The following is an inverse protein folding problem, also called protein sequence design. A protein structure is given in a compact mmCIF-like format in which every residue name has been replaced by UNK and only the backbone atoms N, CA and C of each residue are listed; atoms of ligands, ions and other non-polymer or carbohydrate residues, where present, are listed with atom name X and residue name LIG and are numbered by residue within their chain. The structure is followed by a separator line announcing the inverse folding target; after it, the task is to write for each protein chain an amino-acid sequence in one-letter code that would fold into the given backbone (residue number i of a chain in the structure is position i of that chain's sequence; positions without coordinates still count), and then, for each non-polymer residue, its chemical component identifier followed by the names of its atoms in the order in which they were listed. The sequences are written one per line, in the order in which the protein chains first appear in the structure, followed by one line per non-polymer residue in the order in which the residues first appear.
data_IF_441856240195
#
_entry.id   IF_441856240195
#
_cell.length_a   1.000
_cell.length_b   1.000
_cell.length_c   1.000
_cell.angle_alpha   90.00
_cell.angle_beta   90.00
_cell.angle_gamma   90.00
#
_symmetry.space_group_name_H-M   'P 1'
#
loop_
_entity.id
_entity.type
_entity.pdbx_description
1 polymer ?
#
# COMPACT_ATOMS: atom_id res chain seq x y z
N UNK A 1 -9.86 -9.49 -5.57
CA UNK A 1 -8.28 -10.06 -5.57
C UNK A 1 -7.54 -8.92 -4.95
N UNK A 2 -6.82 -9.25 -3.76
CA UNK A 2 -5.87 -7.82 -3.25
C UNK A 2 -4.47 -8.34 -3.22
N UNK A 3 -3.94 -7.61 -3.57
CA UNK A 3 -2.31 -7.92 -3.40
C UNK A 3 -2.11 -8.18 -2.02
N UNK A 4 -0.64 -8.21 -1.94
CA UNK A 4 -0.23 -8.71 -0.42
C UNK A 4 1.15 -9.14 -0.55
N UNK A 5 1.98 -8.03 0.24
CA UNK A 5 3.75 -8.88 0.26
C UNK A 5 3.75 -8.70 1.51
N UNK A 6 4.86 -9.38 1.92
CA UNK A 6 5.96 -9.39 3.12
C UNK A 6 6.57 -8.75 3.61
N UNK A 7 6.14 -8.15 4.62
CA UNK A 7 6.83 -6.86 5.34
C UNK A 7 8.18 -6.77 6.09
N UNK A 8 9.65 -7.17 5.75
CA UNK A 8 10.08 -7.51 6.58
C UNK A 8 10.66 -6.99 8.12
N UNK A 9 10.64 -7.63 9.23
CA UNK A 9 10.71 -7.29 10.42
C UNK A 9 9.07 -7.42 11.04
N UNK A 10 8.06 -7.42 10.46
CA UNK A 10 6.93 -7.14 10.75
C UNK A 10 6.25 -8.10 10.87
N UNK A 11 6.81 -9.43 11.29
CA UNK A 11 5.99 -10.96 11.51
C UNK A 11 6.06 -12.09 10.77
N UNK A 12 5.28 -13.04 10.98
CA UNK A 12 5.43 -13.87 9.96
C UNK A 12 3.71 -13.80 9.23
N UNK A 13 3.42 -12.23 8.43
CA UNK A 13 2.63 -11.99 8.13
C UNK A 13 2.79 -11.67 6.45
N UNK A 14 1.30 -11.80 5.85
CA UNK A 14 1.83 -11.15 4.70
C UNK A 14 0.47 -9.82 4.78
N UNK A 15 0.64 -8.90 4.76
CA UNK A 15 0.01 -7.65 4.61
C UNK A 15 -0.68 -6.89 3.35
N UNK A 16 -1.92 -6.36 3.77
CA UNK A 16 -2.21 -5.72 2.28
C UNK A 16 -2.99 -4.56 2.78
N UNK A 17 -3.82 -3.85 1.97
CA UNK A 17 -4.35 -2.43 2.19
C UNK A 17 -6.37 -2.73 1.36
N UNK A 18 -7.22 -2.94 1.94
CA UNK A 18 -8.37 -3.21 1.22
C UNK A 18 -9.04 -1.82 1.68
N UNK A 19 -10.29 -1.65 0.41
CA UNK A 19 -11.15 -0.62 0.46
C UNK A 19 -12.88 -1.51 1.49
N UNK A 20 -13.09 -0.20 2.05
CA UNK A 20 -14.14 -1.11 2.61
C UNK A 20 -15.58 -0.66 1.49
N UNK A 21 -15.81 -1.79 0.79
CA UNK A 21 -16.75 -2.04 -0.57
C UNK A 21 -18.18 -1.76 0.29
N UNK A 22 -18.84 -2.02 1.57
CA UNK A 22 -19.98 -1.66 2.02
C UNK A 22 -20.22 -0.43 1.93
N UNK A 23 -19.62 0.47 2.04
CA UNK A 23 -19.81 1.92 2.03
C UNK A 23 -19.91 2.38 0.47
N UNK A 24 -20.85 3.79 0.67
CA UNK A 24 -20.45 4.55 -0.74
C UNK A 24 -19.19 5.07 -1.04
N UNK A 25 -19.02 4.67 -2.46
CA UNK A 25 -17.47 5.14 -2.98
C UNK A 25 -16.92 6.66 -2.36
N UNK A 26 -17.41 7.32 -1.92
CA UNK A 26 -16.70 8.61 -1.61
C UNK A 26 -16.50 8.69 0.03
N UNK A 27 -16.62 7.37 0.60
CA UNK A 27 -16.71 7.31 2.00
C UNK A 27 -16.12 6.23 2.33
N UNK A 28 -15.90 5.44 1.33
CA UNK A 28 -14.64 3.80 1.91
C UNK A 28 -13.18 3.90 2.79
N UNK A 29 -13.51 3.37 3.37
CA UNK A 29 -12.38 3.46 4.59
C UNK A 29 -11.48 2.64 3.57
N UNK A 30 -10.06 2.89 4.22
CA UNK A 30 -8.99 1.94 3.52
C UNK A 30 -8.56 1.12 5.06
N UNK A 31 -8.82 -0.26 4.92
CA UNK A 31 -7.94 -1.03 6.40
C UNK A 31 -7.13 -1.60 6.01
N UNK A 32 -6.17 -1.84 7.10
CA UNK A 32 -5.15 -2.18 6.90
C UNK A 32 -5.21 -3.85 7.46
N UNK A 33 -5.13 -5.04 6.73
CA UNK A 33 -5.29 -6.53 6.57
C UNK A 33 -3.59 -7.08 6.70
N UNK A 34 -3.86 -8.10 7.36
CA UNK A 34 -2.59 -9.18 7.33
C UNK A 34 -3.54 -10.68 7.32
N UNK A 35 -2.49 -11.69 6.42
CA UNK A 35 -2.79 -12.93 6.78
C UNK A 35 -2.16 -13.45 7.46
N UNK A 36 -2.07 -14.22 8.66
CA UNK A 36 -1.36 -15.31 9.43
C UNK A 36 -0.89 -16.22 8.57
N UNK A 37 0.71 -16.19 8.09
CA UNK A 37 1.00 -17.66 7.41
C UNK A 37 1.27 -18.80 8.22
N UNK A 38 0.87 -18.88 9.96
CA UNK A 38 0.98 -19.91 10.91
C UNK A 38 -0.09 -20.48 10.49
N UNK A 39 -1.23 -19.75 11.01
CA UNK A 39 -2.11 -19.84 11.61
C UNK A 39 -3.50 -20.08 10.69
N UNK A 40 -2.82 -19.73 9.39
CA UNK A 40 -4.30 -19.16 7.81
C UNK A 40 -5.05 -18.44 8.07
N UNK A 41 -5.21 -17.46 9.17
CA UNK A 41 -6.58 -16.77 9.01
C UNK A 41 -5.87 -15.28 8.86
N UNK A 42 -6.95 -14.53 8.19
CA UNK A 42 -7.29 -13.23 7.92
C UNK A 42 -7.48 -12.48 9.28
N UNK A 43 -6.88 -11.23 9.75
CA UNK A 43 -7.49 -10.53 10.33
C UNK A 43 -7.60 -8.83 10.11
N UNK A 44 -7.98 -8.03 10.12
CA UNK A 44 -8.57 -7.00 10.03
C UNK A 44 -7.40 -6.08 11.45
N UNK A 45 -6.36 -4.92 10.83
CA UNK A 45 -5.74 -4.46 11.77
C UNK A 45 -6.27 -3.35 12.51
N UNK A 46 -6.46 -2.65 11.34
CA UNK A 46 -7.13 -1.58 11.47
C UNK A 46 -7.62 -0.75 11.09
N UNK A 47 -8.25 0.67 10.54
CA UNK A 47 -8.73 1.21 9.43
C UNK A 47 -7.45 2.78 9.36
N UNK A 48 -7.03 2.97 8.45
CA UNK A 48 -6.06 4.38 8.08
C UNK A 48 -7.33 5.62 7.73
N UNK A 49 -8.54 5.11 7.49
CA UNK A 49 -9.55 6.36 7.24
C UNK A 49 -9.93 6.27 5.79
N UNK A 50 -10.77 7.62 5.44
CA UNK A 50 -10.72 7.68 3.95
C UNK A 50 -9.60 8.26 3.38
N UNK A 51 -9.00 7.45 2.57
CA UNK A 51 -7.16 8.44 1.94
C UNK A 51 -7.12 9.13 0.57
N UNK A 52 -8.84 8.47 0.11
CA UNK A 52 -8.40 8.78 -0.92
C UNK A 52 -10.33 9.17 -1.67
N UNK A 53 -10.32 10.37 -1.95
CA UNK A 53 -12.30 10.79 -1.78
C UNK A 53 -12.35 11.16 -3.60
N UNK A 54 -11.66 10.59 -4.19
CA UNK A 54 -12.08 10.73 -5.84
C UNK A 54 -12.78 9.53 -6.24
N UNK A 55 -13.40 8.54 -5.83
CA UNK A 55 -14.28 7.47 -5.89
C UNK A 55 -14.22 6.51 -5.26
N UNK A 56 -14.22 5.03 -5.79
CA UNK A 56 -13.90 3.62 -4.93
C UNK A 56 -12.39 3.85 -5.15
N UNK A 57 -11.95 3.61 -3.71
CA UNK A 57 -10.46 2.94 -3.14
C UNK A 57 -9.97 1.85 -3.82
N UNK A 58 -9.31 1.78 -4.88
CA UNK A 58 -9.07 1.11 -5.44
C UNK A 58 -7.50 0.30 -5.68
N UNK A 59 -7.20 -0.37 -4.92
CA UNK A 59 -6.01 -0.86 -4.29
C UNK A 59 -5.37 -1.60 -5.16
N UNK A 60 -4.62 -1.23 -6.23
CA UNK A 60 -4.24 -1.89 -7.59
C UNK A 60 -2.78 -3.15 -7.07
N UNK A 61 -1.87 -1.95 -6.49
CA UNK A 61 -0.45 -3.12 -6.35
C UNK A 61 -0.40 -2.68 -4.76
N UNK A 62 0.26 -3.61 -4.09
CA UNK A 62 0.68 -3.74 -3.05
C UNK A 62 2.26 -4.22 -2.85
N UNK A 63 3.14 -3.39 -2.62
CA UNK A 63 4.83 -4.22 -2.29
C UNK A 63 5.37 -3.48 -1.03
N UNK A 64 6.28 -4.38 -0.49
CA UNK A 64 6.90 -3.99 0.46
C UNK A 64 8.46 -3.62 0.62
N UNK A 65 9.29 -2.96 1.41
CA UNK A 65 10.46 -1.99 1.47
C UNK A 65 11.15 -2.84 2.45
N UNK A 66 12.46 -3.04 2.46
CA UNK A 66 13.47 -3.14 3.33
C UNK A 66 13.32 -2.58 4.27
N UNK A 67 12.69 -0.81 4.59
CA UNK A 67 12.71 0.27 5.41
C UNK A 67 11.79 -0.44 6.65
N UNK A 68 11.08 -1.35 6.20
CA UNK A 68 9.64 -1.78 7.13
C UNK A 68 8.13 -1.52 6.68
N UNK A 69 8.12 -0.59 5.84
CA UNK A 69 7.38 -0.03 5.48
C UNK A 69 6.11 -0.79 4.18
N UNK A 70 4.90 -0.94 4.27
CA UNK A 70 4.03 -1.27 3.14
C UNK A 70 4.14 -0.55 2.18
N UNK A 71 4.20 -0.49 0.81
CA UNK A 71 3.60 0.47 -0.23
C UNK A 71 2.00 0.07 -1.09
N UNK A 72 1.63 1.14 -1.54
CA UNK A 72 0.41 0.97 -1.83
C UNK A 72 0.00 2.11 -3.32
N UNK A 73 -0.13 1.52 -4.45
CA UNK A 73 -0.59 2.32 -5.21
C UNK A 73 -2.18 2.12 -5.78
N UNK A 74 -2.92 3.53 -5.48
CA UNK A 74 -4.68 3.38 -5.36
C UNK A 74 -4.83 3.99 -7.20
N UNK A 75 -5.53 3.41 -7.63
CA UNK A 75 -5.47 3.12 -9.43
C UNK A 75 -6.67 4.13 -9.94
N UNK A 76 -7.41 5.07 -9.37
CA UNK A 76 -7.94 5.78 -9.98
C UNK A 76 -7.55 7.62 -9.43
N UNK A 77 -7.30 7.05 -8.35
CA UNK A 77 -6.00 8.98 -8.33
C UNK A 77 -4.47 8.72 -8.47
N UNK A 78 -4.14 7.65 -9.03
CA UNK A 78 -2.62 7.63 -9.19
C UNK A 78 -1.76 7.88 -7.87
N UNK A 79 -2.22 7.82 -6.53
CA UNK A 79 -1.66 7.87 -5.28
C UNK A 79 -0.85 7.08 -4.85
N UNK A 80 0.24 7.43 -4.47
CA UNK A 80 1.08 6.47 -4.06
C UNK A 80 1.32 6.22 -2.30
N UNK A 81 1.19 5.45 -1.87
CA UNK A 81 0.88 5.33 -0.22
C UNK A 81 1.96 5.04 0.50
N UNK A 82 2.86 5.51 1.52
CA UNK A 82 3.47 4.58 2.30
C UNK A 82 2.72 4.07 3.51
N UNK A 83 2.63 2.96 4.20
CA UNK A 83 1.88 2.88 5.23
C UNK A 83 2.92 1.81 6.68
N UNK A 84 2.41 2.73 7.45
CA UNK A 84 2.91 2.17 8.98
C UNK A 84 2.27 0.88 8.93
N UNK A 85 2.48 -0.57 9.28
CA UNK A 85 1.70 -1.59 9.43
C UNK A 85 1.66 -2.12 10.84
N UNK A 86 2.18 -1.19 11.62
CA UNK A 86 2.28 -1.56 13.03
C UNK A 86 1.57 -0.13 13.50
N UNK A 87 2.00 0.82 13.54
CA UNK A 87 0.93 2.17 14.09
C UNK A 87 -0.42 2.49 13.43
N UNK A 88 -0.87 1.75 12.58
CA UNK A 88 -1.71 2.16 11.35
C UNK A 88 -1.81 3.51 10.69
N UNK A 89 -0.50 4.13 10.19
CA UNK A 89 -0.88 5.53 9.72
C UNK A 89 -0.34 5.53 8.38
N UNK A 90 -0.47 6.09 7.77
CA UNK A 90 -0.82 6.26 6.20
C UNK A 90 -0.15 7.71 5.69
N UNK A 91 0.84 7.98 4.66
CA UNK A 91 1.72 9.07 4.17
C UNK A 91 1.32 9.02 2.63
N UNK A 92 0.54 9.99 2.33
CA UNK A 92 0.67 9.81 0.99
C UNK A 92 2.39 10.38 0.00
N UNK A 93 2.85 9.58 -0.75
CA UNK A 93 3.84 10.41 -0.91
C UNK A 93 4.61 10.89 -2.67
N UNK A 94 3.49 10.23 -3.34
CA UNK A 94 3.42 10.90 -4.86
C UNK A 94 2.05 10.42 -5.30
N UNK A 95 1.83 11.19 -6.75
CA UNK A 95 0.88 11.38 -7.48
C UNK A 95 1.29 11.02 -9.16
N UNK A 96 1.03 9.67 -9.31
CA UNK A 96 1.13 8.96 -10.64
C UNK A 96 -0.29 9.88 -11.46
N UNK A 97 -0.09 9.13 -12.74
CA UNK A 97 -1.49 8.72 -13.79
C UNK A 97 -2.34 7.83 -13.02
N UNK A 98 -3.57 7.68 -13.34
CA UNK A 98 -4.36 6.76 -12.42
C UNK A 98 -4.15 5.71 -13.34
N UNK A 99 -4.25 4.38 -13.18
CA UNK A 99 -4.20 3.36 -14.06
C UNK A 99 -4.96 1.91 -13.03
N UNK A 100 -5.35 1.16 -14.32
CA UNK A 100 -6.70 -0.17 -13.62
C UNK A 100 -5.62 -1.06 -13.91
N UNK A 101 -4.73 -1.58 -13.80
CA UNK A 101 -4.05 -2.80 -14.22
C UNK A 101 -2.45 -2.86 -13.65
N UNK A 102 -2.37 -2.52 -12.75
CA UNK A 102 -1.06 -2.46 -11.71
C UNK A 102 -0.77 -3.92 -10.86
N UNK A 103 -0.12 -4.44 -11.31
CA UNK A 103 0.23 -6.19 -11.01
C UNK A 103 1.12 -6.10 -9.77
N UNK A 104 1.97 -5.05 -9.53
CA UNK A 104 2.51 -5.23 -8.43
C UNK A 104 3.80 -5.84 -8.52
N UNK A 105 4.45 -6.36 -9.82
CA UNK A 105 6.01 -6.60 -9.90
C UNK A 105 7.25 -5.92 -8.97
N UNK A 106 7.50 -7.16 -8.18
CA UNK A 106 8.69 -6.51 -7.93
C UNK A 106 10.15 -7.42 -7.93
N UNK A 107 11.12 -6.91 -8.56
CA UNK A 107 12.39 -8.13 -8.64
C UNK A 107 13.40 -7.49 -7.61
N UNK A 108 13.85 -8.10 -6.85
CA UNK A 108 15.07 -7.55 -5.63
C UNK A 108 16.08 -6.91 -6.39
N UNK A 109 16.11 -5.58 -6.42
CA UNK A 109 17.41 -4.59 -6.35
C UNK A 109 16.26 -3.47 -7.18
N UNK A 110 15.49 -2.87 -6.51
CA UNK A 110 15.30 -0.98 -7.05
C UNK A 110 14.78 -0.10 -5.85
N UNK A 111 15.75 -0.18 -4.95
CA UNK A 111 16.11 0.54 -3.96
C UNK A 111 17.08 0.96 -3.45
N UNK A 112 17.63 1.97 -5.01
CA UNK A 112 18.73 2.93 -4.99
C UNK A 112 18.31 3.28 -6.38
N UNK A 113 17.85 4.39 -6.36
CA UNK A 113 18.45 5.14 -7.69
C UNK A 113 17.31 6.50 -7.50
N UNK A 114 16.21 6.32 -6.49
CA UNK A 114 15.09 7.62 -6.38
C UNK A 114 15.58 8.74 -5.40
N UNK A 115 16.75 8.52 -5.22
CA UNK A 115 17.36 9.30 -4.23
C UNK A 115 18.88 9.72 -4.75
N UNK A 116 19.33 9.20 -5.73
CA UNK A 116 20.18 10.28 -7.00
C UNK A 116 20.16 11.00 -7.96
N UNK A 117 19.00 11.40 -8.21
CA UNK A 117 18.87 12.44 -9.48
C UNK A 117 18.47 14.15 -8.66
N UNK A 118 19.27 14.09 -8.02
CA UNK A 118 19.59 15.56 -6.91
C UNK A 118 20.67 16.26 -6.55
N UNK A 119 22.27 15.17 -7.33
CA UNK A 119 22.94 16.12 -7.24
C UNK A 119 24.18 16.00 -8.12
N UNK A 120 23.63 16.39 -9.42
CA UNK A 120 24.91 17.19 -10.34
C UNK A 120 24.30 17.90 -10.79
N UNK A 121 24.13 19.72 -10.68
CA UNK A 121 24.43 20.68 -11.20
C UNK A 121 25.08 21.46 -10.26
N UNK A 122 26.05 21.94 -10.69
CA UNK A 122 26.97 23.06 -9.93
C UNK A 122 28.36 22.53 -9.62
#
# INVERSE_FOLDING_TARGET
MYDWAYVPTKGNYLWTVAADTSQPRTSQQTYLMRFDRTAKTWFTVGSFGVLVNTGTNTWGAVYASADGFLYGSENNSGRIFRFNVTSVQATSLATGPGTSVNDGAHWYVMMLDIFCAEYENF
#
